data_IF_507617332587
#
_entry.id   IF_507617332587
#
_cell.length_a   1.000
_cell.length_b   1.000
_cell.length_c   1.000
_cell.angle_alpha   90.00
_cell.angle_beta   90.00
_cell.angle_gamma   90.00
#
_symmetry.space_group_name_H-M   'P 1'
#
loop_
_entity.id
_entity.type
_entity.pdbx_description
1 polymer ?
#
# COMPACT_ATOMS: atom_id res chain seq x y z
N UNK A 1 3.13 8.44 -16.71
CA UNK A 1 2.98 8.53 -15.44
C UNK A 1 1.83 7.88 -14.77
N UNK A 2 0.46 8.53 -14.95
CA UNK A 2 -0.60 7.81 -13.69
C UNK A 2 -0.80 6.28 -14.56
N UNK A 3 -0.94 6.21 -15.78
CA UNK A 3 -1.36 5.12 -16.61
C UNK A 3 -0.34 3.64 -15.96
N UNK A 4 1.23 4.13 -16.26
CA UNK A 4 1.79 3.33 -15.48
C UNK A 4 2.16 3.30 -14.33
N UNK A 5 1.80 4.21 -13.07
CA UNK A 5 1.27 3.59 -12.03
C UNK A 5 0.77 2.43 -11.55
N UNK A 6 -0.81 2.84 -12.53
CA UNK A 6 -2.69 1.86 -12.46
C UNK A 6 -1.57 0.63 -13.02
N UNK A 7 -0.63 0.38 -13.97
CA UNK A 7 -0.33 -1.12 -14.31
C UNK A 7 0.65 -1.71 -13.58
N UNK A 8 1.99 -0.37 -12.66
CA UNK A 8 2.63 -1.37 -12.09
C UNK A 8 2.26 -1.70 -10.30
N UNK A 9 0.61 -1.16 -10.06
CA UNK A 9 -0.35 -1.83 -8.84
C UNK A 9 -0.76 -2.67 -9.07
N UNK A 10 -1.23 -2.89 -10.54
CA UNK A 10 -2.08 -3.99 -11.00
C UNK A 10 -0.51 -5.37 -10.80
N UNK A 11 0.57 -5.30 -11.17
CA UNK A 11 1.10 -5.61 -11.21
C UNK A 11 2.00 -6.51 -9.89
N UNK A 12 1.63 -5.33 -9.12
CA UNK A 12 1.95 -5.31 -7.54
C UNK A 12 0.89 -6.21 -7.21
N UNK A 13 -0.39 -6.05 -7.35
CA UNK A 13 -1.78 -7.26 -7.10
C UNK A 13 -1.66 -8.61 -7.51
N UNK A 14 -1.09 -8.35 -8.95
CA UNK A 14 -1.01 -9.97 -9.08
C UNK A 14 -0.14 -10.69 -8.78
N UNK A 15 1.26 -10.31 -7.98
CA UNK A 15 2.38 -10.87 -7.46
C UNK A 15 2.23 -10.78 -5.92
N UNK A 16 1.48 -10.23 -5.22
CA UNK A 16 1.00 -10.12 -3.88
C UNK A 16 0.13 -11.38 -3.15
N UNK A 17 0.99 -12.96 -3.40
CA UNK A 17 -0.24 -13.56 -2.89
C UNK A 17 0.93 -14.20 -1.47
N UNK A 18 -0.03 -14.16 -0.50
CA UNK A 18 -0.20 -14.60 1.01
C UNK A 18 -1.09 -15.07 1.42
N UNK A 19 -1.00 -15.90 2.04
CA UNK A 19 -2.60 -16.73 2.99
C UNK A 19 -2.73 -15.94 4.03
N UNK A 20 -1.93 -14.51 4.36
CA UNK A 20 -2.82 -13.85 5.68
C UNK A 20 -3.31 -12.52 4.37
N UNK A 21 -3.41 -12.84 3.71
CA UNK A 21 -4.36 -11.48 3.12
C UNK A 21 -5.46 -12.04 2.58
N UNK A 22 -6.50 -11.32 3.01
CA UNK A 22 -8.04 -11.38 3.03
C UNK A 22 -8.68 -10.67 1.23
N UNK A 23 -7.91 -9.71 0.82
CA UNK A 23 -8.47 -8.98 0.10
C UNK A 23 -7.30 -8.15 -0.51
N UNK A 24 -7.19 -7.77 -1.85
CA UNK A 24 -6.25 -6.33 -2.50
C UNK A 24 -7.37 -5.71 -3.01
N UNK A 25 -7.53 -4.51 -3.35
CA UNK A 25 -7.92 -3.40 -4.04
C UNK A 25 -7.01 -2.35 -3.90
N UNK A 26 -7.14 -1.79 -5.63
CA UNK A 26 -7.05 -0.57 -6.06
C UNK A 26 -7.91 0.63 -6.01
N UNK A 27 -7.79 1.63 -5.69
CA UNK A 27 -8.97 2.71 -6.14
C UNK A 27 -7.79 3.84 -6.64
N UNK A 28 -8.40 4.35 -7.55
CA UNK A 28 -8.15 5.65 -7.96
C UNK A 28 -8.56 6.67 -8.56
N UNK A 29 -8.61 8.25 -8.30
CA UNK A 29 -9.18 9.62 -7.65
C UNK A 29 -8.53 10.31 -9.31
N UNK A 30 -9.32 10.69 -9.71
CA UNK A 30 -8.39 11.89 -10.27
C UNK A 30 -9.52 12.84 -10.26
N UNK A 31 -9.05 14.23 -10.23
CA UNK A 31 -9.92 15.19 -10.68
C UNK A 31 -8.53 16.54 -10.51
N UNK A 32 -8.81 16.93 -12.08
CA UNK A 32 -8.54 17.40 -12.65
C UNK A 32 -6.55 17.19 -12.94
N UNK A 33 -5.79 18.20 -12.19
CA UNK A 33 -4.53 17.46 -12.15
C UNK A 33 -4.14 16.76 -11.18
N UNK A 34 -5.08 16.91 -10.13
CA UNK A 34 -4.77 15.78 -8.82
C UNK A 34 -4.82 14.32 -9.36
N UNK A 35 -4.16 13.31 -9.03
CA UNK A 35 -4.11 12.34 -9.08
C UNK A 35 -3.64 11.09 -7.93
N UNK A 36 -4.66 10.28 -7.12
CA UNK A 36 -4.28 9.92 -6.12
C UNK A 36 -4.56 7.87 -6.19
N UNK A 37 -3.70 7.67 -6.08
CA UNK A 37 -4.02 5.69 -6.40
C UNK A 37 -4.01 5.28 -4.46
N UNK A 38 -4.73 4.60 -4.51
CA UNK A 38 -4.96 3.56 -3.01
C UNK A 38 -4.49 2.36 -3.47
N UNK A 39 -3.09 1.67 -3.14
CA UNK A 39 -3.53 0.53 -3.01
C UNK A 39 -3.38 -0.63 -1.51
N UNK A 40 -4.48 -1.16 -1.65
CA UNK A 40 -4.86 -1.37 0.10
C UNK A 40 -4.67 -3.03 -0.13
N UNK A 41 -4.07 -3.63 1.02
CA UNK A 41 -3.87 -5.11 1.45
C UNK A 41 -4.80 -5.24 2.71
N UNK A 42 -5.74 -5.57 2.57
CA UNK A 42 -6.71 -6.19 4.12
C UNK A 42 -6.21 -7.59 4.26
N UNK A 43 -5.34 -7.73 5.79
CA UNK A 43 -5.20 -8.80 6.32
C UNK A 43 -6.11 -9.75 6.45
N UNK A 44 -6.43 -11.07 6.97
CA UNK A 44 -6.95 -12.05 7.61
C UNK A 44 -7.00 -12.22 9.00
N UNK A 45 -7.81 -11.84 9.27
CA UNK A 45 -7.39 -12.42 11.05
C UNK A 45 -8.31 -13.80 11.03
N UNK A 46 -7.94 -14.65 11.11
CA UNK A 46 -8.48 -16.19 11.03
C UNK A 46 -8.75 -16.54 12.26
N UNK A 47 -8.61 -15.73 13.17
CA UNK A 47 -8.76 -15.84 14.87
C UNK A 47 -9.53 -15.24 15.61
N UNK A 48 -10.14 -13.90 15.06
CA UNK A 48 -10.96 -13.01 16.24
C UNK A 48 -11.92 -12.74 15.73
N UNK A 49 -13.28 -12.97 16.21
CA UNK A 49 -15.01 -12.42 15.66
C UNK A 49 -14.78 -10.70 16.06
N UNK A 50 -13.28 -9.91 16.58
CA UNK A 50 -13.31 -8.76 17.15
C UNK A 50 -12.69 -7.87 15.93
N UNK A 51 -13.36 -6.61 15.94
CA UNK A 51 -13.15 -6.03 14.44
C UNK A 51 -12.02 -4.95 14.35
N UNK A 52 -10.99 -5.31 14.60
CA UNK A 52 -9.72 -3.90 13.90
C UNK A 52 -9.46 -4.54 12.67
N UNK A 53 -10.03 -4.93 11.22
CA UNK A 53 -8.86 -5.00 10.41
C UNK A 53 -8.01 -4.24 9.88
N UNK A 54 -6.51 -4.93 10.71
CA UNK A 54 -5.10 -4.71 9.98
C UNK A 54 -4.91 -4.45 8.58
N UNK A 55 -4.88 -3.23 8.29
CA UNK A 55 -4.71 -2.38 6.31
C UNK A 55 -3.32 -2.19 6.18
N UNK A 56 -2.71 -2.52 5.25
CA UNK A 56 -1.55 -1.86 4.50
C UNK A 56 -1.96 -1.23 4.00
N UNK A 57 -1.51 0.28 3.52
CA UNK A 57 -1.94 1.42 1.91
C UNK A 57 -0.63 1.59 1.17
N UNK A 58 -0.50 1.47 -0.18
CA UNK A 58 0.18 2.58 -0.48
C UNK A 58 -0.53 3.70 -1.18
N UNK A 59 -0.19 4.65 -1.19
CA UNK A 59 -0.71 5.67 -1.66
C UNK A 59 0.29 6.46 -2.13
N UNK A 60 0.10 6.51 -3.34
CA UNK A 60 0.60 7.46 -4.74
C UNK A 60 -0.43 8.52 -4.71
N UNK A 61 0.16 9.70 -4.68
CA UNK A 61 -0.65 11.25 -5.08
C UNK A 61 0.44 12.36 -5.76
N UNK A 62 -0.43 12.85 -7.04
CA UNK A 62 0.31 14.21 -7.66
C UNK A 62 -0.57 15.06 -7.13
N UNK A 63 -0.51 16.22 -7.25
CA UNK A 63 -1.55 17.40 -6.82
C UNK A 63 -0.95 18.44 -7.84
N UNK A 64 0.01 18.09 -8.76
CA UNK A 64 0.37 19.45 -9.71
C UNK A 64 0.75 18.33 -11.10
N UNK A 65 0.68 17.31 -10.96
CA UNK A 65 0.49 16.22 -12.38
C UNK A 65 2.29 16.21 -12.93
N UNK A 66 3.25 16.61 -12.08
CA UNK A 66 4.64 16.44 -12.56
C UNK A 66 5.26 16.10 -11.13
N UNK A 67 4.82 16.32 -10.27
CA UNK A 67 5.27 14.97 -9.23
C UNK A 67 4.51 14.05 -8.28
N UNK A 68 5.04 13.31 -7.84
CA UNK A 68 4.66 12.41 -6.86
C UNK A 68 5.06 12.04 -5.73
N UNK A 69 4.53 11.98 -4.70
CA UNK A 69 4.37 11.16 -3.45
C UNK A 69 3.83 10.03 -2.93
N UNK A 70 5.12 8.96 -2.67
CA UNK A 70 4.14 7.73 -2.26
C UNK A 70 4.95 7.49 -0.90
N UNK A 71 3.95 6.73 -0.39
CA UNK A 71 3.72 6.04 1.15
C UNK A 71 3.42 4.54 1.44
N UNK A 72 3.81 4.23 2.40
CA UNK A 72 3.47 2.38 2.49
C UNK A 72 3.00 3.21 4.11
N UNK A 73 2.12 2.86 4.44
CA UNK A 73 1.15 2.63 5.82
C UNK A 73 0.08 1.88 6.01
N UNK A 74 -0.02 1.44 7.73
CA UNK A 74 -0.90 0.99 8.15
C UNK A 74 -2.39 1.90 8.68
N UNK A 75 -3.41 1.27 8.14
CA UNK A 75 -4.58 1.81 8.83
C UNK A 75 -4.60 2.60 10.82
N UNK A 76 -3.22 2.62 11.07
CA UNK A 76 -3.32 3.61 12.45
C UNK A 76 -2.51 5.09 11.73
N UNK A 77 -1.98 4.59 10.66
CA UNK A 77 -1.18 6.15 10.06
C UNK A 77 -0.07 6.03 10.46
N UNK A 78 0.91 4.95 10.56
CA UNK A 78 1.58 4.42 10.85
C UNK A 78 3.08 4.55 9.27
N UNK A 79 3.63 5.31 8.84
CA UNK A 79 4.23 5.25 7.90
C UNK A 79 5.63 4.12 7.88
N UNK A 80 5.47 3.26 7.08
CA UNK A 80 6.57 2.20 7.00
C UNK A 80 7.89 2.69 6.21
N UNK A 81 7.37 3.27 5.39
CA UNK A 81 8.48 3.79 3.85
C UNK A 81 7.40 5.14 3.15
N UNK A 82 8.78 6.42 3.04
CA UNK A 82 7.98 7.12 2.06
C UNK A 82 8.98 7.78 0.92
N UNK A 83 8.66 8.45 0.19
CA UNK A 83 9.28 9.06 -0.92
C UNK A 83 8.27 10.04 -1.57
N UNK A 84 9.07 11.50 -1.80
CA UNK A 84 8.27 12.67 -2.37
C UNK A 84 9.28 12.86 -3.57
N UNK A 85 8.61 13.66 -4.45
CA UNK A 85 9.02 14.45 -5.47
C UNK A 85 9.40 13.62 -6.34
N UNK A 86 8.56 12.34 -6.96
CA UNK A 86 9.29 11.46 -7.62
C UNK A 86 8.52 11.50 -8.96
N UNK A 87 9.54 12.24 -9.96
CA UNK A 87 9.29 12.42 -11.48
C UNK A 87 9.47 11.44 -12.22
N UNK A 88 10.23 10.11 -11.96
CA UNK A 88 10.31 9.06 -12.72
C UNK A 88 9.69 7.79 -12.47
N UNK A 89 9.47 6.93 -13.57
CA UNK A 89 8.82 5.62 -13.70
C UNK A 89 9.98 4.19 -12.98
N UNK A 90 11.30 4.30 -13.16
CA UNK A 90 12.23 3.89 -11.87
C UNK A 90 11.94 4.21 -10.27
N UNK A 91 11.52 5.29 -10.13
CA UNK A 91 11.50 5.61 -8.69
C UNK A 91 10.53 5.13 -8.36
N UNK A 92 9.47 5.15 -9.04
CA UNK A 92 7.94 4.14 -8.65
C UNK A 92 8.19 2.64 -8.49
N UNK A 93 9.19 2.07 -9.62
CA UNK A 93 9.06 0.86 -9.29
C UNK A 93 10.11 0.39 -8.25
N UNK A 94 11.17 1.04 -8.17
CA UNK A 94 12.19 0.90 -6.73
C UNK A 94 11.34 1.21 -5.44
N UNK A 95 10.42 2.26 -5.19
CA UNK A 95 9.80 1.77 -4.11
C UNK A 95 8.70 0.76 -3.76
N UNK A 96 8.15 0.42 -4.77
CA UNK A 96 6.91 -0.55 -4.71
C UNK A 96 7.57 -2.11 -4.76
N UNK A 97 8.79 -2.37 -5.51
CA UNK A 97 10.27 -3.12 -5.20
C UNK A 97 10.54 -3.63 -3.53
N UNK A 98 10.57 -2.24 -3.15
CA UNK A 98 10.90 -2.11 -1.68
C UNK A 98 10.09 -2.55 -0.67
N UNK A 99 8.58 -2.06 -0.74
CA UNK A 99 7.52 -1.69 -0.19
C UNK A 99 6.91 -3.30 -0.10
N UNK A 100 7.16 -4.02 -1.35
CA UNK A 100 7.00 -5.75 -1.87
C UNK A 100 7.86 -6.16 -0.71
N UNK A 101 8.98 -6.47 -0.87
CA UNK A 101 10.08 -7.09 0.61
C UNK A 101 10.13 -6.40 1.91
N UNK A 102 8.86 -5.49 2.50
CA UNK A 102 8.63 -5.42 3.72
C UNK A 102 7.12 -5.72 4.17
N UNK A 103 6.04 -6.59 3.09
CA UNK A 103 4.90 -6.72 2.86
C UNK A 103 4.78 -7.97 4.52
N UNK A 104 5.44 -8.87 4.30
CA UNK A 104 5.54 -9.96 5.05
C UNK A 104 5.73 -9.56 6.76
N UNK A 105 6.79 -8.75 7.44
CA UNK A 105 7.31 -8.42 8.15
C UNK A 105 6.64 -7.48 9.07
N UNK A 106 5.63 -6.59 7.81
CA UNK A 106 4.67 -5.72 8.61
C UNK A 106 3.11 -6.50 8.64
N UNK A 107 2.59 -7.41 7.95
CA UNK A 107 1.58 -8.27 8.52
C UNK A 107 2.18 -8.79 9.71
N UNK A 108 3.22 -9.99 9.90
CA UNK A 108 3.63 -10.77 11.24
C UNK A 108 3.67 -8.87 12.33
N UNK A 109 4.18 -8.39 12.18
CA UNK A 109 3.97 -7.32 13.31
C UNK A 109 2.63 -6.81 13.47
N UNK A 110 1.25 -6.77 12.66
CA UNK A 110 0.16 -6.02 12.62
C UNK A 110 -0.47 -7.07 13.55
N UNK A 111 -0.59 -8.67 12.59
CA UNK A 111 -1.65 -10.12 13.30
C UNK A 111 -0.42 -10.53 14.64
N UNK A 112 0.54 -9.75 14.78
CA UNK A 112 1.38 -10.55 16.35
C UNK A 112 0.98 -9.08 17.34
N UNK A 113 0.34 -7.82 17.26
CA UNK A 113 0.51 -6.91 17.94
C UNK A 113 -1.27 -7.19 19.08
N UNK A 114 -2.00 -7.67 18.38
CA UNK A 114 -3.06 -8.14 18.88
C UNK A 114 -3.19 -9.14 19.97
N UNK A 115 -1.82 -10.31 19.65
CA UNK A 115 -1.82 -10.97 20.75
C UNK A 115 -1.55 -10.55 21.74
N UNK A 116 -0.85 -9.61 22.36
CA UNK A 116 -0.45 -8.90 23.59
C UNK A 116 -1.26 -7.92 24.35
N UNK A 117 -2.69 -7.72 24.22
CA UNK A 117 -3.37 -7.18 24.97
C UNK A 117 -4.36 -7.95 25.93
N UNK A 118 -3.74 -9.13 25.91
CA UNK A 118 -4.65 -9.96 26.96
C UNK A 118 -3.68 -10.20 28.25
#
# INVERSE_FOLDING_TARGET
>A
MNKFIFDALCELKKNSNNQAIKSISIEVKYINNFSRFYFSILLSDDLTNEVEFDEVVIEIKSDNGSYFDIDLSDSSGFIYMEDKQINSEKKIMDFLEAAKNKFSNIFEKLLNSEKRSI
#
